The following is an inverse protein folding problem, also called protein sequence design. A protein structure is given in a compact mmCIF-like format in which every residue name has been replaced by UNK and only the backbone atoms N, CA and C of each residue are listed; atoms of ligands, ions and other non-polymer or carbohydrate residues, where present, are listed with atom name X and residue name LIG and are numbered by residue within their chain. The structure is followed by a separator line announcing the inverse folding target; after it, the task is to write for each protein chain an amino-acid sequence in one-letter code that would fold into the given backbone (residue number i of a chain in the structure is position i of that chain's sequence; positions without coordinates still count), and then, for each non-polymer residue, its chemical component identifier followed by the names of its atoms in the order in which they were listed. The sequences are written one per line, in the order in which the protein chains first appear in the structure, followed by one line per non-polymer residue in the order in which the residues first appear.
data_IF_511025162555
#
_entry.id   IF_511025162555
#
_cell.length_a   1.000
_cell.length_b   1.000
_cell.length_c   1.000
_cell.angle_alpha   90.00
_cell.angle_beta   90.00
_cell.angle_gamma   90.00
#
_symmetry.space_group_name_H-M   'P 1'
#
loop_
_entity.id
_entity.type
_entity.pdbx_description
1 polymer ?
#
# COMPACT_ATOMS: atom_id res chain seq x y z
N UNK A 1 22.10 -9.46 11.89
CA UNK A 1 20.63 -8.57 11.45
C UNK A 1 21.14 -7.42 10.49
N UNK A 2 20.76 -7.45 9.66
CA UNK A 2 21.52 -6.48 8.38
C UNK A 2 21.39 -5.39 8.44
N UNK A 3 22.54 -4.93 8.76
CA UNK A 3 22.35 -3.08 9.32
C UNK A 3 21.03 -2.14 8.70
N UNK A 4 21.41 -2.48 7.10
CA UNK A 4 20.25 -1.43 6.11
C UNK A 4 18.75 -2.11 6.01
N UNK A 5 18.23 -3.05 6.66
CA UNK A 5 16.90 -3.33 6.99
C UNK A 5 16.35 -3.05 8.49
N UNK A 6 17.62 -2.76 9.23
CA UNK A 6 17.51 -2.26 10.33
C UNK A 6 17.51 -0.59 10.30
N UNK A 7 18.29 0.06 9.33
CA UNK A 7 18.44 1.11 9.41
C UNK A 7 16.77 2.07 8.41
N UNK A 8 16.58 0.98 7.67
CA UNK A 8 15.31 1.10 7.15
C UNK A 8 13.90 1.21 7.83
N UNK A 9 14.04 -0.10 8.66
CA UNK A 9 12.54 0.07 9.73
C UNK A 9 12.65 0.89 10.78
N UNK A 10 14.07 1.58 11.03
CA UNK A 10 14.51 2.69 11.91
C UNK A 10 13.63 4.03 11.53
N UNK A 11 13.84 4.11 10.38
CA UNK A 11 13.67 5.48 9.50
C UNK A 11 12.32 5.18 9.17
N UNK A 12 11.48 4.31 8.64
CA UNK A 12 9.85 4.07 8.75
C UNK A 12 9.15 3.81 9.35
N UNK A 13 9.46 3.04 10.57
CA UNK A 13 8.96 2.57 11.33
C UNK A 13 9.41 2.38 12.99
N UNK A 14 10.39 3.22 13.14
CA UNK A 14 10.75 3.40 14.11
C UNK A 14 11.83 2.23 14.94
N UNK A 15 11.71 1.30 14.31
CA UNK A 15 12.40 0.33 14.84
C UNK A 15 11.51 -1.34 14.76
N UNK A 16 10.31 -0.43 14.76
CA UNK A 16 8.84 -1.70 14.94
C UNK A 16 8.97 -2.63 14.29
N UNK A 17 8.27 -3.54 14.57
CA UNK A 17 7.59 -4.56 13.20
C UNK A 17 6.41 -4.13 13.11
N UNK A 18 5.85 -3.55 12.05
CA UNK A 18 4.72 -3.00 11.97
C UNK A 18 3.70 -4.43 12.12
N UNK A 19 3.63 -5.48 11.75
CA UNK A 19 2.31 -6.49 12.25
C UNK A 19 2.32 -6.65 13.40
N UNK A 20 3.89 -6.89 14.32
CA UNK A 20 4.06 -6.79 15.66
C UNK A 20 3.24 -5.86 16.58
N UNK A 21 2.91 -4.65 15.97
CA UNK A 21 2.16 -3.39 17.16
C UNK A 21 1.00 -4.17 16.49
N UNK A 22 0.14 -4.00 15.39
CA UNK A 22 -1.40 -4.45 15.23
C UNK A 22 -2.02 -5.91 15.99
N UNK A 23 -0.64 -6.76 15.77
CA UNK A 23 -0.83 -7.86 16.86
C UNK A 23 -1.17 -7.53 18.40
N UNK A 24 -0.11 -6.80 18.95
CA UNK A 24 -0.25 -6.28 20.23
C UNK A 24 -1.93 -5.63 20.92
N UNK A 25 -2.04 -5.32 19.75
CA UNK A 25 -3.25 -4.41 19.86
C UNK A 25 -4.69 -5.46 19.43
N UNK A 26 -4.56 -6.97 19.85
CA UNK A 26 -5.53 -7.96 19.48
C UNK A 26 -5.97 -8.12 17.93
N UNK A 27 -5.33 -7.81 17.32
CA UNK A 27 -5.87 -8.34 15.40
C UNK A 27 -5.02 -9.48 15.19
N UNK A 28 -5.59 -10.20 14.86
CA UNK A 28 -4.86 -11.21 13.65
C UNK A 28 -4.65 -10.51 12.16
N UNK A 29 -3.07 -10.58 11.88
CA UNK A 29 -2.85 -9.57 10.95
C UNK A 29 -2.25 -11.03 9.85
N UNK A 30 -2.27 -10.57 8.66
CA UNK A 30 -1.60 -11.03 7.08
C UNK A 30 -1.15 -10.08 6.23
N UNK A 31 0.06 -10.68 6.24
CA UNK A 31 0.71 -9.85 5.01
C UNK A 31 1.33 -10.76 3.93
N UNK A 32 1.70 -10.32 3.19
CA UNK A 32 2.32 -10.84 2.10
C UNK A 32 3.05 -10.26 1.26
N UNK A 33 4.22 -10.72 0.92
CA UNK A 33 5.14 -10.01 -0.32
C UNK A 33 3.79 -9.35 -1.59
N UNK A 34 4.40 -8.69 -2.00
CA UNK A 34 3.77 -8.43 -3.30
C UNK A 34 4.10 -8.88 -4.48
N UNK A 35 3.65 -9.06 -5.51
CA UNK A 35 4.75 -9.76 -6.59
C UNK A 35 6.01 -9.30 -6.98
N UNK A 36 6.56 -10.06 -7.44
CA UNK A 36 8.33 -9.48 -7.79
C UNK A 36 8.85 -9.10 -6.36
N UNK A 37 8.44 -8.73 -4.71
CA UNK A 37 9.13 -8.87 -4.08
C UNK A 37 9.45 -9.89 -2.69
N UNK A 38 10.45 -9.79 -2.26
CA UNK A 38 10.79 -10.25 -0.85
C UNK A 38 10.69 -11.71 -1.85
N UNK A 39 9.85 -12.64 -1.01
CA UNK A 39 10.15 -14.41 -1.26
C UNK A 39 9.81 -14.64 -2.42
N UNK A 40 8.60 -13.49 -3.15
CA UNK A 40 7.92 -13.75 -4.50
C UNK A 40 8.82 -13.12 -5.70
N UNK A 41 9.97 -12.27 -4.77
CA UNK A 41 10.92 -11.88 -6.47
C UNK A 41 11.06 -12.88 -7.52
N UNK A 42 11.21 -12.69 -8.39
CA UNK A 42 11.61 -13.95 -9.83
C UNK A 42 13.08 -14.61 -9.28
N UNK A 43 12.73 -15.98 -8.97
CA UNK A 43 14.22 -16.66 -9.20
C UNK A 43 14.69 -17.55 -9.91
N UNK A 44 16.06 -17.45 -10.00
CA UNK A 44 16.25 -18.96 -11.12
C UNK A 44 16.93 -18.18 -11.96
N UNK A 45 16.73 -18.38 -13.41
CA UNK A 45 17.64 -17.81 -14.78
C UNK A 45 17.38 -16.75 -14.41
N UNK A 46 18.41 -15.55 -15.02
CA UNK A 46 18.31 -14.19 -14.83
C UNK A 46 17.73 -13.98 -13.46
N UNK A 47 17.72 -14.38 -12.57
CA UNK A 47 16.97 -13.88 -10.92
C UNK A 47 17.82 -14.06 -9.77
N UNK A 48 17.22 -13.64 -8.57
CA UNK A 48 17.69 -14.17 -7.52
C UNK A 48 17.92 -15.57 -7.80
N UNK A 49 19.43 -15.65 -6.29
CA UNK A 49 19.34 -17.52 -6.84
C UNK A 49 18.18 -17.57 -5.67
N UNK A 50 18.15 -19.30 -5.79
CA UNK A 50 16.91 -20.11 -4.78
C UNK A 50 17.73 -20.16 -3.68
N UNK A 51 18.99 -19.91 -3.34
CA UNK A 51 19.66 -20.23 -1.94
C UNK A 51 19.57 -18.66 -1.14
N UNK A 52 18.80 -17.45 -2.03
CA UNK A 52 19.03 -16.36 -1.76
C UNK A 52 18.21 -16.46 -0.28
N UNK A 53 18.79 -15.53 1.09
CA UNK A 53 18.45 -15.43 2.14
C UNK A 53 18.90 -13.87 2.13
N UNK A 54 17.63 -12.73 2.34
CA UNK A 54 18.15 -11.10 2.80
C UNK A 54 18.80 -11.18 3.87
N UNK A 55 18.62 -12.14 4.72
CA UNK A 55 19.56 -12.01 6.42
C UNK A 55 21.04 -12.04 6.41
N UNK A 56 21.33 -12.78 5.47
CA UNK A 56 22.79 -13.00 5.32
C UNK A 56 23.60 -12.34 4.12
N UNK A 57 23.14 -11.36 3.62
CA UNK A 57 23.83 -10.29 2.67
C UNK A 57 24.15 -9.21 2.95
N UNK A 58 25.58 -8.87 2.54
CA UNK A 58 26.22 -8.00 2.94
C UNK A 58 25.99 -6.50 2.58
N UNK A 59 26.21 -5.42 2.75
CA UNK A 59 25.74 -3.79 2.28
C UNK A 59 25.52 -3.71 0.89
N UNK A 60 26.87 -4.14 -0.06
CA UNK A 60 26.95 -4.25 -1.50
C UNK A 60 26.20 -5.27 -2.32
N UNK A 61 25.98 -6.62 -1.67
CA UNK A 61 25.34 -7.33 -2.13
C UNK A 61 23.57 -7.29 -1.75
N UNK A 62 23.32 -6.30 -1.08
CA UNK A 62 21.78 -6.12 -1.15
C UNK A 62 21.63 -4.97 -2.46
N UNK A 63 22.06 -4.52 -2.15
CA UNK A 63 22.37 -2.99 -3.58
C UNK A 63 22.72 -3.55 -4.77
N UNK A 64 23.42 -4.72 -5.37
CA UNK A 64 23.33 -4.99 -6.32
C UNK A 64 21.92 -6.09 -6.36
N UNK A 65 21.83 -6.66 -5.42
CA UNK A 65 20.09 -7.68 -5.50
C UNK A 65 18.83 -6.35 -5.73
N UNK A 66 19.05 -5.35 -5.17
CA UNK A 66 17.97 -4.29 -5.57
C UNK A 66 17.66 -3.88 -6.58
N UNK A 67 18.96 -3.81 -7.11
CA UNK A 67 18.71 -3.14 -8.77
C UNK A 67 18.87 -4.51 -9.33
N UNK A 68 18.90 -6.05 -9.43
CA UNK A 68 18.60 -6.76 -9.82
C UNK A 68 16.74 -6.99 -9.95
N UNK A 69 16.52 -6.59 -8.98
CA UNK A 69 15.42 -7.00 -8.45
C UNK A 69 13.81 -5.66 -9.31
N UNK A 70 14.69 -4.60 -8.86
CA UNK A 70 14.32 -3.45 -9.92
C UNK A 70 13.78 -3.49 -11.27
N UNK A 71 15.04 -3.94 -12.15
CA UNK A 71 15.34 -4.09 -13.53
C UNK A 71 14.21 -5.44 -13.56
N UNK A 72 13.82 -5.94 -12.83
CA UNK A 72 13.28 -7.64 -13.28
C UNK A 72 11.77 -7.38 -13.00
N UNK A 73 11.05 -6.58 -12.56
CA UNK A 73 10.21 -5.90 -11.76
C UNK A 73 9.63 -5.04 -13.25
N UNK A 74 10.15 -4.46 -13.67
CA UNK A 74 9.88 -3.76 -15.23
C UNK A 74 9.83 -4.28 -16.16
N UNK A 75 11.00 -5.54 -16.04
CA UNK A 75 10.28 -6.56 -17.30
C UNK A 75 9.10 -7.20 -16.82
N UNK A 76 9.14 -8.20 -15.73
CA UNK A 76 7.73 -8.52 -15.44
C UNK A 76 6.26 -7.76 -15.22
N UNK A 77 6.37 -6.48 -15.15
CA UNK A 77 5.20 -5.31 -15.27
C UNK A 77 4.96 -5.54 -17.12
N UNK A 78 6.05 -5.60 -17.74
CA UNK A 78 5.60 -5.37 -19.51
C UNK A 78 5.12 -7.16 -19.92
N UNK A 79 6.06 -7.84 -19.50
CA UNK A 79 5.56 -9.81 -19.62
C UNK A 79 3.55 -9.72 -19.28
N UNK A 80 3.19 -8.79 -17.79
CA UNK A 80 1.93 -8.94 -17.20
C UNK A 80 1.02 -8.50 -18.38
N UNK A 81 1.03 -7.49 -18.78
CA UNK A 81 0.52 -6.24 -19.31
C UNK A 81 0.16 -7.29 -20.97
N UNK A 82 1.12 -7.77 -21.71
CA UNK A 82 1.48 -8.72 -23.00
C UNK A 82 0.45 -9.83 -22.29
N UNK A 83 0.28 -10.07 -21.52
CA UNK A 83 -0.65 -11.36 -20.89
C UNK A 83 -1.85 -10.91 -20.60
N UNK A 84 -2.00 -9.64 -21.14
CA UNK A 84 -3.83 -8.98 -20.36
C UNK A 84 -3.83 -8.84 -19.14
N UNK A 85 -2.90 -8.98 -18.46
CA UNK A 85 -2.99 -8.50 -16.42
C UNK A 85 -2.24 -7.50 -16.31
N UNK A 86 -2.73 -6.93 -15.42
CA UNK A 86 -1.79 -5.60 -14.61
C UNK A 86 -1.34 -6.12 -13.65
N UNK A 87 0.16 -5.76 -13.09
CA UNK A 87 0.92 -5.89 -11.77
C UNK A 87 0.03 -5.60 -10.60
N UNK A 88 -0.89 -4.70 -10.46
CA UNK A 88 -2.13 -4.36 -9.72
C UNK A 88 -3.12 -5.27 -9.60
N UNK A 89 -4.02 -5.65 -10.69
CA UNK A 89 -4.81 -6.75 -10.73
C UNK A 89 -4.23 -7.99 -10.29
N UNK A 90 -3.40 -8.26 -10.36
CA UNK A 90 -2.49 -9.75 -9.65
C UNK A 90 -2.35 -9.57 -8.08
N UNK A 91 -1.96 -8.37 -7.99
CA UNK A 91 -1.26 -7.97 -6.41
C UNK A 91 -2.95 -8.10 -5.48
N UNK A 92 -3.87 -7.31 -6.68
CA UNK A 92 -5.07 -7.47 -5.64
C UNK A 92 -5.88 -8.46 -5.52
N UNK A 93 -5.76 -9.77 -6.63
CA UNK A 93 -6.23 -10.84 -6.63
C UNK A 93 -5.41 -11.70 -5.21
N UNK A 94 -4.41 -11.82 -4.94
CA UNK A 94 -3.78 -12.18 -4.15
C UNK A 94 -3.68 -11.59 -2.49
N UNK A 95 -3.88 -10.12 -2.60
CA UNK A 95 -4.74 -9.59 -1.01
C UNK A 95 -6.10 -10.02 -0.99
N UNK A 96 -7.27 -10.12 -2.03
CA UNK A 96 -8.36 -10.40 -2.07
C UNK A 96 -8.31 -11.93 -1.66
N UNK A 97 -7.22 -12.86 -1.99
CA UNK A 97 -7.67 -14.27 -1.31
C UNK A 97 -6.74 -14.32 0.07
N UNK A 98 -5.66 -13.50 0.22
CA UNK A 98 -5.53 -13.65 1.56
C UNK A 98 -6.40 -12.90 2.68
N UNK A 99 -7.59 -12.17 2.59
CA UNK A 99 -8.78 -12.17 3.12
C UNK A 99 -9.52 -13.73 3.20
N UNK A 100 -9.59 -14.32 2.58
CA UNK A 100 -10.05 -15.58 2.93
C UNK A 100 -9.88 -16.51 3.15
N UNK A 101 -8.82 -16.48 3.49
CA UNK A 101 -7.46 -17.33 4.12
C UNK A 101 -7.60 -16.94 5.77
N UNK A 102 -7.76 -15.55 6.12
CA UNK A 102 -8.10 -15.03 7.51
C UNK A 102 -9.67 -15.49 8.08
N UNK A 103 -10.52 -15.23 6.90
CA UNK A 103 -11.47 -15.62 7.17
C UNK A 103 -12.16 -16.94 7.41
N UNK A 104 -11.08 -18.23 7.18
CA UNK A 104 -11.02 -19.52 7.47
C UNK A 104 -11.24 -19.53 8.88
N UNK A 105 -9.90 -18.53 9.59
CA UNK A 105 -9.48 -19.12 10.57
C UNK A 105 -10.82 -18.56 11.69
N UNK A 106 -11.19 -19.30 12.82
CA UNK A 106 -11.93 -18.72 14.05
C UNK A 106 -11.88 -18.05 14.76
N UNK A 107 -10.77 -17.65 14.68
CA UNK A 107 -10.42 -16.46 15.50
C UNK A 107 -10.43 -15.05 15.04
N UNK A 108 -10.92 -15.26 13.69
CA UNK A 108 -11.07 -13.69 12.91
C UNK A 108 -12.82 -13.80 12.58
N UNK A 109 -12.86 -12.34 13.14
CA UNK A 109 -14.62 -11.69 13.32
C UNK A 109 -14.47 -11.45 11.51
N UNK A 110 -15.50 -12.10 10.52
CA UNK A 110 -15.99 -11.97 9.41
C UNK A 110 -16.68 -10.31 9.33
N UNK A 111 -17.06 -9.62 10.36
CA UNK A 111 -17.73 -8.48 9.89
C UNK A 111 -16.49 -6.81 10.55
N UNK A 112 -15.29 -7.59 10.96
CA UNK A 112 -14.57 -6.80 11.37
C UNK A 112 -12.86 -6.73 10.78
N UNK A 113 -13.17 -6.76 9.47
CA UNK A 113 -12.05 -6.27 8.31
C UNK A 113 -11.46 -5.44 7.72
N UNK A 114 -10.06 -5.08 8.18
CA UNK A 114 -9.51 -4.17 7.96
C UNK A 114 -8.06 -3.83 7.23
N UNK A 115 -7.50 -3.19 6.05
CA UNK A 115 -6.76 -3.04 5.65
C UNK A 115 -5.91 -1.93 5.84
N UNK A 116 -4.16 -1.69 5.76
CA UNK A 116 -3.64 -0.24 6.07
C UNK A 116 -2.25 -0.99 5.63
N UNK A 117 -1.68 0.32 4.70
CA UNK A 117 -0.22 -0.19 4.60
C UNK A 117 -0.11 1.62 3.76
N UNK A 118 1.72 1.53 4.19
CA UNK A 118 2.65 2.56 3.64
C UNK A 118 3.04 3.01 2.29
N UNK A 119 2.99 3.82 1.65
CA UNK A 119 3.16 4.16 0.12
C UNK A 119 2.80 3.03 -1.17
N UNK A 120 3.18 2.33 -1.43
CA UNK A 120 2.61 1.39 -2.60
C UNK A 120 1.73 0.30 -1.64
N UNK A 121 1.86 0.53 -0.45
CA UNK A 121 1.24 -0.28 0.39
C UNK A 121 0.16 0.30 0.77
N UNK A 122 -0.07 2.12 0.79
CA UNK A 122 -1.10 2.83 0.89
C UNK A 122 -2.13 2.36 -0.15
N UNK A 123 -1.55 2.68 -1.56
CA UNK A 123 -1.60 2.48 -2.78
C UNK A 123 -2.69 1.22 -3.01
N UNK A 124 -1.94 0.01 -2.55
CA UNK A 124 -2.83 -1.64 -2.68
C UNK A 124 -4.07 -1.28 -1.63
N UNK A 125 -3.86 -0.65 -0.28
CA UNK A 125 -4.88 -0.46 0.69
C UNK A 125 -6.13 -0.07 -0.05
N UNK A 126 -5.94 1.62 -0.79
CA UNK A 126 -6.95 1.78 -1.73
C UNK A 126 -7.40 1.25 -3.06
N UNK A 127 -6.56 0.62 -3.66
CA UNK A 127 -7.20 -0.95 -4.11
C UNK A 127 -8.15 -1.82 -3.83
N UNK A 128 -7.21 -2.19 -2.57
CA UNK A 128 -8.52 -3.41 -2.20
C UNK A 128 -9.78 -2.85 -1.54
N UNK A 129 -9.90 -1.67 -0.43
CA UNK A 129 -10.74 -1.09 0.17
C UNK A 129 -12.06 -0.72 -0.93
N UNK A 130 -11.28 -0.30 -2.51
CA UNK A 130 -12.33 -0.20 -3.32
C UNK A 130 -13.27 -1.47 -3.64
N UNK A 131 -12.18 -2.46 -3.82
CA UNK A 131 -13.11 -3.43 -4.79
C UNK A 131 -13.19 -5.06 -4.07
N UNK A 132 -12.98 -4.86 -2.99
CA UNK A 132 -13.21 -6.26 -2.10
C UNK A 132 -14.12 -5.67 -0.86
N UNK A 133 -14.97 -5.45 -0.74
CA UNK A 133 -16.47 -4.96 -0.04
C UNK A 133 -16.45 -5.94 1.50
N UNK A 134 -15.71 -6.41 2.09
CA UNK A 134 -14.97 -7.34 3.46
C UNK A 134 -14.63 -6.07 3.72
N UNK A 135 -13.61 -5.13 2.99
CA UNK A 135 -13.03 -4.56 4.25
C UNK A 135 -13.91 -3.45 4.50
N UNK A 136 -14.00 -3.22 5.80
CA UNK A 136 -14.55 -2.42 6.49
C UNK A 136 -14.20 -1.17 7.47
N UNK A 137 -12.94 -1.29 7.41
CA UNK A 137 -12.07 0.29 7.43
C UNK A 137 -10.79 0.21 6.31
N UNK A 138 -10.31 1.18 6.14
CA UNK A 138 -8.90 1.52 5.40
C UNK A 138 -8.21 2.65 6.22
N UNK A 139 -6.83 2.02 6.35
CA UNK A 139 -6.19 3.07 6.25
C UNK A 139 -4.49 3.40 5.45
N UNK A 140 -5.22 4.62 4.78
CA UNK A 140 -3.89 4.55 3.45
C UNK A 140 -2.55 5.54 3.62
N UNK A 141 -1.38 5.16 4.15
CA UNK A 141 -0.73 5.71 5.05
C UNK A 141 0.61 6.25 3.36
N UNK A 142 1.34 7.56 3.91
CA UNK A 142 2.31 8.16 2.68
C UNK A 142 1.24 7.74 0.91
N UNK A 143 0.74 8.30 0.77
CA UNK A 143 -0.16 8.06 -0.08
C UNK A 143 -1.47 8.61 -0.62
N UNK A 144 -1.46 9.90 -1.40
CA UNK A 144 -2.56 10.05 -1.96
C UNK A 144 -2.06 11.22 -3.03
N UNK A 145 -2.43 11.70 -4.26
CA UNK A 145 -2.54 12.06 -4.93
C UNK A 145 -3.66 12.60 -5.92
N UNK A 146 -3.54 13.45 -7.18
CA UNK A 146 -4.87 13.37 -8.36
C UNK A 146 -4.07 12.64 -9.54
N UNK A 147 -4.86 12.01 -10.14
CA UNK A 147 -4.52 11.32 -11.61
C UNK A 147 -3.40 11.89 -12.29
N UNK A 148 -3.69 12.96 -13.03
CA UNK A 148 -3.00 14.14 -13.50
C UNK A 148 -1.20 14.17 -13.00
N UNK A 149 -1.40 14.38 -11.73
CA UNK A 149 0.05 14.31 -11.30
C UNK A 149 0.53 13.22 -11.20
N UNK A 150 -0.06 11.73 -10.83
CA UNK A 150 0.16 10.42 -10.47
C UNK A 150 0.78 10.23 -12.18
N UNK A 151 0.28 10.96 -13.01
CA UNK A 151 0.96 10.31 -14.26
C UNK A 151 2.18 10.65 -14.65
N UNK A 152 2.73 11.77 -13.86
CA UNK A 152 4.33 12.08 -14.37
C UNK A 152 5.18 11.06 -13.48
N UNK A 153 4.68 10.49 -12.59
CA UNK A 153 5.19 9.31 -12.42
C UNK A 153 5.25 7.78 -12.91
N UNK A 154 3.77 7.79 -13.75
CA UNK A 154 3.85 6.53 -14.77
C UNK A 154 4.84 6.79 -15.81
N UNK A 155 5.51 8.04 -16.21
CA UNK A 155 6.62 8.12 -17.26
C UNK A 155 7.88 8.20 -16.76
N UNK A 156 7.99 8.84 -15.55
CA UNK A 156 9.59 8.67 -14.86
C UNK A 156 9.97 7.90 -14.05
N UNK A 157 9.30 6.88 -13.49
CA UNK A 157 10.05 5.60 -12.41
C UNK A 157 9.88 4.48 -12.47
N UNK A 158 9.88 3.46 -11.64
CA UNK A 158 9.88 2.27 -11.29
C UNK A 158 8.15 2.19 -10.96
N UNK A 159 8.16 3.13 -9.96
CA UNK A 159 6.11 3.39 -8.92
C UNK A 159 5.53 3.63 -10.28
N UNK A 160 5.92 3.65 -11.45
CA UNK A 160 4.66 4.31 -12.72
C UNK A 160 3.54 3.44 -13.35
N UNK A 161 4.94 1.96 -13.91
CA UNK A 161 3.86 0.85 -13.98
C UNK A 161 3.19 -0.04 -12.20
N UNK A 162 3.73 0.33 -11.70
CA UNK A 162 2.81 0.14 -10.37
C UNK A 162 1.45 0.33 -9.92
N UNK A 163 0.95 1.39 -10.50
CA UNK A 163 -0.22 2.23 -10.62
C UNK A 163 -0.92 1.99 -11.81
N UNK A 164 -0.45 1.58 -12.44
CA UNK A 164 -0.77 1.10 -14.30
C UNK A 164 -2.06 0.01 -14.09
N UNK A 165 -3.17 1.07 -14.13
CA UNK A 165 -4.50 0.74 -14.94
C UNK A 165 -5.06 1.27 -16.45
N UNK A 166 -4.87 0.22 -17.58
CA UNK A 166 -5.01 0.85 -18.39
C UNK A 166 -6.60 1.27 -18.84
N UNK A 167 -7.35 2.21 -19.26
CA UNK A 167 -8.32 1.97 -19.87
C UNK A 167 -9.24 2.56 -18.25
N UNK A 168 -8.39 3.15 -17.43
CA UNK A 168 -9.14 3.08 -16.04
C UNK A 168 -9.27 4.96 -16.03
N UNK A 169 -8.09 5.64 -16.16
CA UNK A 169 -7.47 6.73 -16.26
C UNK A 169 -8.44 8.09 -17.12
N UNK A 170 -9.25 7.48 -17.70
CA UNK A 170 -9.96 8.48 -18.74
C UNK A 170 -11.56 8.18 -18.42
N UNK A 171 -11.95 7.13 -17.14
CA UNK A 171 -12.95 7.14 -16.75
C UNK A 171 -13.53 7.98 -14.87
N UNK A 172 -11.85 7.95 -14.38
CA UNK A 172 -11.91 8.36 -13.38
C UNK A 172 -10.97 8.53 -12.97
N UNK A 173 -10.72 10.06 -11.70
CA UNK A 173 -9.55 10.28 -10.88
C UNK A 173 -9.15 8.67 -9.60
N UNK A 174 -7.74 9.78 -9.28
CA UNK A 174 -6.70 8.25 -8.57
C UNK A 174 -7.62 8.39 -6.68
N UNK A 175 -8.12 9.92 -6.44
CA UNK A 175 -9.44 9.94 -5.31
C UNK A 175 -10.65 8.91 -5.38
N UNK A 176 -10.97 8.74 -6.90
CA UNK A 176 -12.50 7.86 -6.63
C UNK A 176 -12.29 6.77 -6.32
N UNK A 177 -11.18 6.02 -5.95
CA UNK A 177 -11.12 4.87 -5.52
C UNK A 177 -11.07 5.27 -4.09
N UNK A 178 -10.83 5.86 -3.55
CA UNK A 178 -10.74 5.94 -1.99
C UNK A 178 -12.67 6.50 -1.72
N UNK A 179 -13.00 6.94 -2.69
CA UNK A 179 -14.79 7.73 -2.48
C UNK A 179 -15.27 6.07 -2.88
N UNK A 180 -14.64 5.22 -4.01
CA UNK A 180 -15.36 4.04 -4.19
C UNK A 180 -15.71 2.75 -2.92
N UNK A 181 -14.61 3.41 -2.19
CA UNK A 181 -14.85 2.52 -0.48
C UNK A 181 -16.12 2.27 0.14
N UNK A 182 -16.86 3.45 -0.16
CA UNK A 182 -18.54 4.17 0.49
C UNK A 182 -18.77 2.70 0.59
N UNK A 183 -19.73 2.37 1.80
CA UNK A 183 -19.89 3.55 3.29
C UNK A 183 -18.82 2.86 3.57
N UNK A 184 -17.71 2.14 3.65
CA UNK A 184 -17.05 1.27 4.77
C UNK A 184 -15.97 2.51 4.58
N UNK A 185 -15.29 3.06 5.94
CA UNK A 185 -14.33 3.73 6.54
C UNK A 185 -13.38 4.07 5.78
N UNK A 186 -12.67 4.67 5.51
CA UNK A 186 -10.70 5.20 4.78
C UNK A 186 -10.61 6.40 5.46
N UNK A 187 -9.56 6.21 5.79
CA UNK A 187 -8.53 7.55 6.13
C UNK A 187 -7.44 7.42 5.46
N UNK A 188 -7.15 8.43 4.82
CA UNK A 188 -5.57 9.07 4.47
C UNK A 188 -5.13 9.93 5.35
N UNK A 189 -3.78 9.33 5.55
CA UNK A 189 -2.55 9.77 6.32
C UNK A 189 -1.52 10.11 5.20
N UNK A 190 -1.21 11.51 5.38
CA UNK A 190 0.37 12.23 4.68
C UNK A 190 0.60 13.05 5.39
N UNK A 191 2.10 13.05 5.18
CA UNK A 191 3.02 13.72 6.36
C UNK A 191 3.56 15.12 5.46
N UNK A 192 2.97 16.63 6.14
CA UNK A 192 3.05 17.51 5.26
C UNK A 192 5.07 17.70 5.11
N UNK A 193 5.96 17.12 5.51
CA UNK A 193 7.36 17.17 4.61
C UNK A 193 7.48 15.63 3.93
N UNK A 194 6.03 14.82 3.58
CA UNK A 194 6.29 13.79 2.51
C UNK A 194 6.09 14.71 0.89
N UNK A 195 7.35 14.51 0.73
CA UNK A 195 7.44 14.96 -0.65
C UNK A 195 7.52 14.12 -1.95
N UNK A 196 6.69 12.79 -1.77
CA UNK A 196 6.65 11.61 -2.85
C UNK A 196 5.51 12.58 -3.82
N UNK A 197 4.26 13.09 -3.52
CA UNK A 197 3.57 13.79 -4.31
C UNK A 197 3.71 15.67 -4.12
N UNK A 198 3.77 16.65 -4.60
CA UNK A 198 3.66 17.75 -4.77
C UNK A 198 1.93 17.83 -3.33
N UNK A 199 2.61 19.28 -2.38
CA UNK A 199 1.30 19.27 -1.76
C UNK A 199 0.03 19.67 -2.05
N UNK A 200 -0.31 20.43 -3.18
CA UNK A 200 -1.31 21.04 -4.27
C UNK A 200 -1.90 19.70 -5.05
N UNK A 201 -1.33 18.47 -5.38
CA UNK A 201 -2.18 17.81 -5.63
C UNK A 201 -2.86 16.46 -4.27
N UNK A 202 -1.69 16.55 -3.05
CA UNK A 202 -2.36 16.32 -1.89
C UNK A 202 -3.74 16.86 -1.62
N UNK A 203 -3.65 18.06 -1.17
CA UNK A 203 -4.57 18.60 -0.89
C UNK A 203 -5.83 18.59 -2.06
N UNK A 204 -5.61 18.62 -3.20
CA UNK A 204 -7.18 18.38 -4.00
C UNK A 204 -7.64 17.12 -3.94
N UNK A 205 -6.65 16.02 -3.91
CA UNK A 205 -6.64 14.88 -3.70
C UNK A 205 -7.89 14.08 -2.78
N UNK A 206 -7.55 15.14 -1.84
CA UNK A 206 -8.19 14.87 -0.12
C UNK A 206 -9.31 15.54 -0.06
N UNK A 207 -9.65 16.91 -0.72
CA UNK A 207 -10.87 18.00 -0.92
C UNK A 207 -11.93 17.20 -1.87
N UNK A 208 -11.40 16.16 -2.92
CA UNK A 208 -12.25 15.17 -3.51
C UNK A 208 -13.09 14.16 -3.05
N UNK A 209 -11.80 13.36 -2.23
CA UNK A 209 -12.54 12.44 -1.06
C UNK A 209 -13.14 13.01 -0.43
N UNK A 210 -13.40 13.51 0.63
CA UNK A 210 -14.08 14.24 1.63
C UNK A 210 -15.37 14.46 0.91
N UNK A 211 -15.18 15.94 -0.28
CA UNK A 211 -16.63 15.61 -0.86
C UNK A 211 -17.53 13.99 -2.17
N UNK A 212 -17.19 13.31 -1.85
CA UNK A 212 -17.36 12.08 -1.97
C UNK A 212 -17.88 11.42 -0.90
N UNK A 213 -17.34 11.47 0.37
CA UNK A 213 -18.03 10.66 0.70
C UNK A 213 -19.17 11.30 1.57
N UNK A 214 -19.15 13.07 1.90
CA UNK A 214 -20.53 13.79 2.03
C UNK A 214 -21.39 13.20 1.34
N UNK A 215 -21.21 13.50 -0.07
CA UNK A 215 -22.58 13.14 -1.66
C UNK A 215 -22.80 11.88 -1.16
N UNK A 216 -22.18 11.12 -0.37
CA UNK A 216 -22.56 9.72 -0.31
C UNK A 216 -23.61 9.35 0.54
N UNK A 217 -23.37 10.43 1.94
CA UNK A 217 -23.95 10.48 2.86
C UNK A 217 -23.50 9.66 4.11
N UNK A 218 -22.19 10.00 4.24
CA UNK A 218 -21.29 9.10 5.10
C UNK A 218 -19.90 10.14 5.51
N UNK A 219 -20.39 11.37 5.64
CA UNK A 219 -19.03 12.52 5.90
C UNK A 219 -17.96 11.84 7.27
N UNK A 220 -18.76 10.86 8.17
CA UNK A 220 -18.21 10.45 9.15
C UNK A 220 -17.15 9.41 8.83
N UNK A 221 -17.00 9.33 7.87
CA UNK A 221 -16.59 7.62 7.14
C UNK A 221 -15.17 8.18 6.62
N UNK A 222 -15.03 8.59 6.29
CA UNK A 222 -13.68 9.68 5.55
C UNK A 222 -12.72 10.54 7.11
N UNK A 223 -11.91 10.27 6.75
CA UNK A 223 -10.49 10.94 7.44
C UNK A 223 -9.76 11.33 7.21
N UNK A 224 -9.09 12.88 6.66
CA UNK A 224 -7.50 12.67 6.43
C UNK A 224 -6.55 13.32 8.04
N UNK A 225 -5.53 13.14 7.58
CA UNK A 225 -4.34 13.12 8.73
C UNK A 225 -3.39 13.70 8.50
N UNK A 226 -3.01 15.08 8.31
CA UNK A 226 -1.67 15.85 8.01
C UNK A 226 -0.87 16.16 9.38
N UNK A 227 0.24 15.52 9.49
CA UNK A 227 0.87 15.81 10.55
C UNK A 227 2.35 16.30 10.09
N UNK A 228 3.18 17.14 10.50
CA UNK A 228 4.42 17.69 10.38
C UNK A 228 5.20 16.15 10.82
N UNK A 229 5.47 15.54 9.49
CA UNK A 229 6.46 14.29 9.53
C UNK A 229 6.71 13.65 7.97
N UNK A 230 8.11 13.83 7.74
CA UNK A 230 8.28 12.83 6.33
C UNK A 230 7.32 11.60 6.19
N UNK A 231 7.63 11.23 4.74
CA UNK A 231 7.44 9.73 4.54
C UNK A 231 7.49 8.87 5.88
N UNK A 232 6.76 8.04 6.48
CA UNK A 232 7.03 7.13 7.43
C UNK A 232 5.45 6.60 7.82
N UNK A 233 5.69 5.82 8.63
CA UNK A 233 4.72 5.26 9.32
C UNK A 233 4.92 4.79 10.77
N UNK A 234 5.44 5.63 11.39
CA UNK A 234 5.36 5.88 13.15
C UNK A 234 4.58 5.82 14.35
N UNK A 235 5.34 5.94 15.23
CA UNK A 235 4.33 5.42 16.51
C UNK A 235 3.35 6.09 16.46
N UNK A 236 2.93 7.63 16.47
CA UNK A 236 1.50 8.66 16.08
C UNK A 236 0.96 8.15 14.71
N UNK A 237 1.39 7.93 13.75
CA UNK A 237 0.65 7.36 12.39
C UNK A 237 0.11 6.22 12.82
N UNK A 238 0.96 5.34 14.19
CA UNK A 238 0.45 4.31 14.06
C UNK A 238 -1.16 4.02 15.17
N UNK A 239 -0.75 4.81 16.20
CA UNK A 239 -1.82 4.87 17.17
C UNK A 239 -3.06 5.45 16.01
N UNK A 240 -3.29 6.31 15.31
CA UNK A 240 -4.16 6.63 14.69
C UNK A 240 -4.89 6.01 13.91
N UNK A 241 -3.96 5.01 13.25
CA UNK A 241 -5.07 4.08 12.26
C UNK A 241 -5.67 2.94 13.50
N UNK A 242 -4.73 2.75 14.65
CA UNK A 242 -5.55 2.04 15.77
C UNK A 242 -6.79 2.77 16.20
N UNK A 243 -6.81 3.64 16.31
CA UNK A 243 -8.08 4.29 16.77
C UNK A 243 -9.27 4.28 15.61
N UNK A 244 -8.51 4.35 14.05
CA UNK A 244 -9.75 4.27 13.24
C UNK A 244 -10.40 2.75 13.23
N UNK A 245 -9.61 2.21 13.52
CA UNK A 245 -9.89 0.74 13.54
C UNK A 245 -10.68 0.32 14.59
N UNK A 246 -10.49 0.63 15.68
CA UNK A 246 -11.31 0.56 16.74
C UNK A 246 -12.56 1.03 16.41
N UNK A 247 -12.84 2.54 16.25
CA UNK A 247 -14.07 3.18 15.52
C UNK A 247 -14.75 2.74 14.71
N UNK A 248 -14.05 2.07 13.89
CA UNK A 248 -15.38 1.64 12.52
C UNK A 248 -14.77 -0.45 12.61
#
# INVERSE_FOLDING_TARGET
MNRLLDEHRMVFYVGKYLMDEYVKQGYAVLVIDAHHFGERAPRGFNGIPESYDPMTLTEDEVIEVDHLVKSQLYLGMRQLNWAGITWMGLNYWDDSRSIDYLLSRSEVDADRIGCAGLSGGGWRTNILATLDKRIKASVSVGWMTTGDYQQIYNSDSAIGPYCLLPGVWNRMDVPDLTILSVPHASMVIVGSEDHLFPTEAQVEAVRQIQKGFEWAGCPDHFRFYHPLKPHCYDIDIQEKAFDWFRQH
#
